data_IF_816258949075
#
_entry.id   IF_816258949075
#
_cell.length_a   1.000
_cell.length_b   1.000
_cell.length_c   1.000
_cell.angle_alpha   90.00
_cell.angle_beta   90.00
_cell.angle_gamma   90.00
#
_symmetry.space_group_name_H-M   'P 1'
#
loop_
_entity.id
_entity.type
_entity.pdbx_description
1 polymer ?
#
# COMPACT_ATOMS: atom_id res chain seq x y z
N UNK A 1 -9.33 -23.27 8.61
CA UNK A 1 -7.73 -23.11 7.92
C UNK A 1 -7.52 -22.76 6.69
N UNK A 2 -6.70 -22.57 6.80
CA UNK A 2 -5.33 -21.66 5.15
C UNK A 2 -4.78 -22.17 4.43
N UNK A 3 -4.12 -22.18 3.70
CA UNK A 3 -3.07 -22.83 2.78
C UNK A 3 -1.93 -21.45 2.97
N UNK A 4 -0.52 -22.18 3.26
CA UNK A 4 0.59 -21.49 3.46
C UNK A 4 1.44 -21.64 1.96
N UNK A 5 2.33 -20.48 1.51
CA UNK A 5 3.28 -20.76 0.72
C UNK A 5 4.43 -19.93 1.07
N UNK A 6 5.08 -20.75 0.46
CA UNK A 6 6.90 -20.52 0.81
C UNK A 6 7.32 -20.14 -0.56
N UNK A 7 8.64 -18.68 -0.41
CA UNK A 7 8.96 -18.17 -1.83
C UNK A 7 10.00 -19.64 -2.36
N UNK A 8 10.53 -20.37 -2.00
CA UNK A 8 11.49 -21.54 -2.24
C UNK A 8 10.07 -22.86 -3.46
N UNK A 9 9.35 -22.94 -2.52
CA UNK A 9 8.41 -23.52 -2.73
C UNK A 9 7.48 -24.09 -3.99
N UNK A 10 6.93 -22.41 -3.59
CA UNK A 10 5.62 -21.77 -4.16
C UNK A 10 5.94 -20.48 -5.36
N UNK A 11 7.03 -19.95 -5.36
CA UNK A 11 7.09 -18.73 -6.37
C UNK A 11 6.90 -17.53 -5.23
N UNK A 12 6.42 -17.28 -4.46
CA UNK A 12 5.77 -16.23 -3.56
C UNK A 12 5.34 -16.85 -2.00
N UNK A 13 5.61 -15.73 -0.78
CA UNK A 13 5.43 -16.06 0.11
C UNK A 13 3.84 -15.46 0.46
N UNK A 14 2.95 -16.10 0.98
CA UNK A 14 1.58 -16.03 1.31
C UNK A 14 1.12 -16.67 1.75
N UNK A 15 -0.72 -16.44 2.82
CA UNK A 15 -1.35 -17.34 3.09
C UNK A 15 -2.73 -16.92 1.89
N UNK A 16 -3.86 -18.12 1.87
CA UNK A 16 -4.87 -18.22 0.99
C UNK A 16 -6.30 -18.73 2.04
N UNK A 17 -6.88 -17.94 2.17
CA UNK A 17 -8.19 -17.87 3.28
C UNK A 17 -9.26 -18.26 2.41
N UNK A 18 -9.30 -19.33 2.22
CA UNK A 18 -11.29 -19.76 1.37
C UNK A 18 -12.09 -18.80 2.15
N UNK A 19 -13.57 -18.44 1.78
CA UNK A 19 -14.02 -17.75 2.47
C UNK A 19 -15.20 -19.10 2.57
N UNK A 20 -15.81 -19.01 3.41
CA UNK A 20 -17.13 -19.96 3.68
C UNK A 20 -18.40 -19.97 2.89
N UNK A 21 -18.28 -18.77 2.80
CA UNK A 21 -19.73 -18.57 1.35
C UNK A 21 -18.88 -19.02 -0.38
N UNK A 22 -18.90 -19.96 -0.93
CA UNK A 22 -18.89 -19.78 -2.09
C UNK A 22 -18.89 -18.40 -2.73
N UNK A 23 -17.31 -18.15 -3.58
CA UNK A 23 -16.75 -17.03 -4.14
C UNK A 23 -16.02 -17.50 -5.35
N UNK A 24 -16.02 -16.65 -6.34
CA UNK A 24 -15.05 -16.87 -7.56
C UNK A 24 -13.95 -15.65 -7.23
N UNK A 25 -14.11 -14.73 -6.32
CA UNK A 25 -13.48 -13.44 -6.26
C UNK A 25 -12.59 -13.20 -5.24
N UNK A 26 -11.24 -13.10 -5.35
CA UNK A 26 -9.96 -13.34 -4.61
C UNK A 26 -9.23 -11.83 -4.46
N UNK A 27 -9.03 -11.09 -3.11
CA UNK A 27 -8.41 -10.19 -3.23
C UNK A 27 -7.01 -10.46 -2.62
N UNK A 28 -6.14 -9.76 -3.08
CA UNK A 28 -4.73 -10.17 -2.50
C UNK A 28 -4.70 -8.81 -1.76
N UNK A 29 -4.17 -9.08 -0.28
CA UNK A 29 -4.19 -8.10 0.66
C UNK A 29 -3.07 -8.47 1.52
N UNK A 30 -2.00 -6.82 1.55
CA UNK A 30 -0.92 -6.87 2.10
C UNK A 30 -1.38 -5.70 2.96
N UNK A 31 -0.95 -6.68 4.17
CA UNK A 31 -0.84 -5.49 5.28
C UNK A 31 -0.30 -6.44 6.86
N UNK A 32 0.15 -5.55 7.50
CA UNK A 32 1.31 -6.51 8.64
C UNK A 32 2.29 -6.53 8.08
N UNK A 33 3.75 -7.02 9.13
CA UNK A 33 4.52 -7.45 8.67
C UNK A 33 4.88 -8.67 8.23
N UNK A 34 3.59 -9.93 8.55
CA UNK A 34 3.59 -10.97 8.18
C UNK A 34 2.56 -11.63 7.70
N UNK A 35 2.61 -12.68 6.66
CA UNK A 35 1.50 -12.79 5.68
C UNK A 35 0.01 -13.54 7.09
N UNK A 36 0.76 -13.67 8.04
CA UNK A 36 -0.59 -14.78 9.07
C UNK A 36 -0.45 -13.93 10.34
N UNK A 37 0.71 -12.70 10.67
CA UNK A 37 0.36 -12.28 11.78
C UNK A 37 -1.67 -11.47 12.19
N UNK A 38 -1.28 -10.66 13.59
CA UNK A 38 -2.52 -10.25 13.87
C UNK A 38 -3.05 -8.82 12.78
N UNK A 39 -2.55 -8.65 12.16
CA UNK A 39 -2.86 -7.24 11.34
C UNK A 39 -3.53 -8.46 10.04
N UNK A 40 -2.91 -8.83 9.66
CA UNK A 40 -3.92 -9.70 8.45
C UNK A 40 -4.09 -10.34 8.79
N UNK A 41 -4.43 -11.36 9.49
CA UNK A 41 -5.47 -12.02 9.75
C UNK A 41 -6.75 -10.94 10.14
N UNK A 42 -6.54 -9.69 10.64
CA UNK A 42 -7.80 -8.91 10.91
C UNK A 42 -8.18 -8.76 9.45
N UNK A 43 -7.00 -7.98 8.63
CA UNK A 43 -7.43 -8.03 6.88
C UNK A 43 -8.24 -8.96 6.77
N UNK A 44 -7.89 -10.01 6.59
CA UNK A 44 -8.59 -11.39 6.04
C UNK A 44 -10.18 -11.38 7.10
N UNK A 45 -10.59 -11.02 8.13
CA UNK A 45 -11.64 -11.08 8.65
C UNK A 45 -12.61 -10.17 7.89
N UNK A 46 -11.97 -9.23 7.90
CA UNK A 46 -12.46 -7.78 7.08
C UNK A 46 -12.71 -7.74 6.03
N UNK A 47 -11.86 -8.14 4.82
CA UNK A 47 -12.40 -8.78 3.37
C UNK A 47 -13.45 -9.79 3.24
N UNK A 48 -12.91 -10.80 3.93
CA UNK A 48 -14.19 -12.35 4.34
C UNK A 48 -15.40 -11.75 4.36
N UNK A 49 -15.60 -11.03 5.33
CA UNK A 49 -17.22 -10.32 5.77
C UNK A 49 -17.78 -10.01 4.13
N UNK A 50 -17.33 -9.60 3.48
CA UNK A 50 -17.51 -8.59 1.82
C UNK A 50 -17.57 -9.55 0.96
N UNK A 51 -17.44 -11.21 1.37
CA UNK A 51 -17.69 -11.88 0.64
C UNK A 51 -17.12 -12.36 -0.40
N UNK A 52 -15.54 -12.42 -0.15
CA UNK A 52 -14.51 -12.41 -1.17
C UNK A 52 -13.42 -13.50 -0.25
N UNK A 53 -12.65 -14.42 -1.46
CA UNK A 53 -11.42 -14.93 -0.90
C UNK A 53 -10.29 -14.29 -0.39
N UNK A 54 -9.26 -14.42 0.13
CA UNK A 54 -8.30 -13.79 0.69
C UNK A 54 -6.64 -14.51 0.68
N UNK A 55 -5.91 -13.90 -0.61
CA UNK A 55 -4.70 -14.37 -0.43
C UNK A 55 -3.85 -13.37 0.56
N UNK A 56 -3.35 -13.03 1.51
CA UNK A 56 -2.10 -12.65 2.20
C UNK A 56 -1.11 -12.58 2.08
N UNK A 57 -0.12 -11.61 1.12
CA UNK A 57 1.23 -11.46 1.09
C UNK A 57 2.24 -10.49 2.19
N UNK A 58 3.20 -10.60 1.84
CA UNK A 58 4.24 -9.82 2.55
C UNK A 58 5.48 -9.37 2.01
N UNK A 59 6.16 -8.47 1.75
CA UNK A 59 7.03 -7.96 1.24
C UNK A 59 8.45 -8.18 1.92
N UNK A 60 8.09 -8.54 3.25
CA UNK A 60 9.16 -8.62 4.24
C UNK A 60 8.74 -9.43 5.01
N UNK A 61 9.33 -11.12 4.94
CA UNK A 61 8.94 -11.76 6.43
C UNK A 61 9.05 -11.10 7.19
N UNK A 62 8.62 -10.79 8.53
CA UNK A 62 9.04 -10.61 10.03
C UNK A 62 9.29 -8.94 10.02
N UNK A 63 10.89 -8.47 9.08
CA UNK A 63 11.52 -7.47 8.47
C UNK A 63 10.57 -6.83 7.49
N UNK A 64 10.17 -5.81 7.83
CA UNK A 64 9.06 -5.10 6.31
C UNK A 64 10.46 -3.99 5.84
N UNK A 65 10.54 -4.69 4.63
CA UNK A 65 11.95 -4.31 4.34
C UNK A 65 11.11 -4.69 2.65
N UNK A 66 11.53 -3.48 1.75
CA UNK A 66 11.45 -3.10 0.36
C UNK A 66 12.42 -2.70 -0.76
N UNK A 67 13.43 -3.67 -0.99
CA UNK A 67 14.37 -3.32 -1.78
C UNK A 67 14.40 -4.55 -2.80
N UNK A 68 14.37 -4.36 -4.26
CA UNK A 68 14.15 -5.06 -5.32
C UNK A 68 13.24 -6.30 -4.73
N UNK A 69 12.10 -5.77 -4.62
CA UNK A 69 10.72 -7.00 -4.51
C UNK A 69 10.45 -7.52 -5.51
N UNK A 70 10.67 -9.16 -5.98
CA UNK A 70 9.99 -9.45 -7.31
C UNK A 70 8.83 -9.08 -7.46
N UNK A 71 7.89 -8.34 -8.58
CA UNK A 71 6.86 -8.18 -8.91
C UNK A 71 6.62 -9.78 -9.32
N UNK A 72 6.89 -10.79 -9.97
CA UNK A 72 6.97 -11.85 -10.16
C UNK A 72 6.25 -12.51 -9.09
N UNK A 73 6.60 -12.43 -7.96
CA UNK A 73 6.18 -13.08 -6.48
C UNK A 73 4.67 -12.66 -6.65
N UNK A 74 3.67 -11.60 -7.11
CA UNK A 74 2.28 -11.29 -7.29
C UNK A 74 1.97 -12.23 -8.57
N UNK A 75 2.69 -12.33 -9.66
CA UNK A 75 2.29 -12.93 -10.94
C UNK A 75 2.30 -14.45 -10.55
N UNK A 76 3.31 -14.87 -9.59
CA UNK A 76 2.86 -16.22 -9.30
C UNK A 76 1.20 -16.73 -8.10
N UNK A 77 1.33 -15.75 -7.16
CA UNK A 77 -0.18 -15.81 -6.57
C UNK A 77 -1.15 -15.54 -7.25
N UNK A 78 -1.36 -14.29 -8.64
CA UNK A 78 -1.97 -14.66 -9.48
C UNK A 78 -2.26 -15.73 -10.33
N UNK A 79 -1.12 -16.48 -10.67
CA UNK A 79 -1.57 -17.72 -11.52
C UNK A 79 -2.32 -19.13 -10.69
N UNK A 80 -1.77 -18.69 -9.05
CA UNK A 80 -1.96 -19.67 -8.49
C UNK A 80 -3.72 -19.93 -8.06
N UNK A 81 -4.06 -18.48 -7.95
CA UNK A 81 -5.40 -17.86 -7.53
C UNK A 81 -6.51 -18.79 -8.31
N UNK A 82 -5.84 -18.18 -9.70
CA UNK A 82 -7.04 -18.56 -11.35
C UNK A 82 -6.80 -20.03 -11.38
N UNK A 83 -5.85 -20.72 -11.00
CA UNK A 83 -5.72 -22.25 -11.42
C UNK A 83 -6.64 -23.15 -9.94
N UNK A 84 -7.01 -22.01 -8.85
CA UNK A 84 -7.75 -22.41 -7.87
C UNK A 84 -8.78 -21.82 -7.64
N UNK A 85 -9.84 -21.40 -9.09
CA UNK A 85 -10.71 -21.06 -9.61
C UNK A 85 -11.45 -19.90 -9.16
N UNK A 86 -10.43 -19.02 -8.37
CA UNK A 86 -10.87 -17.44 -8.67
C UNK A 86 -10.47 -16.73 -9.72
N UNK A 87 -11.76 -16.15 -10.58
CA UNK A 87 -11.76 -15.74 -12.20
C UNK A 87 -11.85 -14.40 -11.79
N UNK A 88 -12.45 -13.71 -10.50
CA UNK A 88 -11.75 -12.30 -10.17
C UNK A 88 -10.55 -11.96 -8.98
N UNK A 89 -9.63 -11.09 -9.46
CA UNK A 89 -8.53 -10.80 -8.82
C UNK A 89 -8.40 -9.53 -8.56
N UNK A 90 -8.63 -8.95 -7.28
CA UNK A 90 -8.00 -7.55 -6.75
C UNK A 90 -7.15 -7.61 -5.94
N UNK A 91 -6.34 -6.80 -5.78
CA UNK A 91 -5.32 -6.14 -4.85
C UNK A 91 -5.93 -5.16 -4.09
N UNK A 92 -5.34 -5.16 -2.72
CA UNK A 92 -5.42 -3.89 -1.74
C UNK A 92 -4.56 -4.10 -1.34
N UNK A 93 -3.73 -2.47 -1.01
CA UNK A 93 -2.23 -2.16 -0.28
C UNK A 93 -2.18 -0.30 0.49
N UNK A 94 -1.67 -0.06 1.29
CA UNK A 94 -1.62 0.49 1.90
C UNK A 94 -0.23 1.59 2.22
N UNK A 95 0.54 2.43 2.26
CA UNK A 95 1.45 3.12 2.52
C UNK A 95 2.27 2.54 1.15
N UNK A 96 3.75 1.87 1.45
CA UNK A 96 4.57 1.27 0.53
C UNK A 96 3.96 0.05 0.07
N UNK A 97 3.04 -1.00 0.49
CA UNK A 97 2.26 -1.69 -0.28
C UNK A 97 1.15 -1.22 -1.10
N UNK A 98 1.08 -0.16 -1.00
CA UNK A 98 -0.21 0.81 -2.20
C UNK A 98 0.20 1.23 -3.29
N UNK A 99 1.65 1.10 -2.89
CA UNK A 99 2.32 1.70 -4.39
C UNK A 99 2.89 0.36 -4.93
N UNK A 100 3.15 -0.93 -4.49
CA UNK A 100 3.59 -2.17 -4.32
C UNK A 100 1.73 -2.69 -5.19
N UNK A 101 0.63 -2.25 -5.09
CA UNK A 101 -0.53 -2.93 -5.52
C UNK A 101 -1.03 -1.86 -6.66
N UNK A 102 -0.49 -0.56 -6.53
CA UNK A 102 -0.54 0.26 -7.96
C UNK A 102 0.37 -0.28 -9.35
N UNK A 103 1.52 -0.38 -9.18
CA UNK A 103 2.66 -1.31 -9.54
C UNK A 103 2.31 -2.76 -10.01
N UNK A 104 1.81 -3.81 -9.18
CA UNK A 104 1.86 -5.05 -9.88
C UNK A 104 0.44 -4.89 -10.82
N UNK A 105 -0.79 -3.75 -10.27
CA UNK A 105 -1.67 -3.63 -11.30
C UNK A 105 -1.41 -3.25 -12.55
N UNK A 106 -0.51 -2.41 -12.76
CA UNK A 106 0.06 -1.81 -13.84
C UNK A 106 0.65 -2.75 -14.69
N UNK A 107 1.27 -4.20 -14.40
CA UNK A 107 2.05 -4.63 -15.32
C UNK A 107 1.22 -6.41 -15.11
N UNK A 108 1.00 -6.14 -14.37
CA UNK A 108 -0.81 -7.68 -14.33
C UNK A 108 -2.10 -7.29 -14.89
N UNK A 109 -2.78 -7.36 -16.12
CA UNK A 109 -3.90 -7.23 -16.71
C UNK A 109 -5.68 -7.98 -15.94
N UNK A 110 -4.80 -9.55 -15.27
CA UNK A 110 -5.77 -10.29 -14.42
C UNK A 110 -6.07 -9.10 -13.22
N UNK A 111 -5.52 -8.09 -12.61
CA UNK A 111 -5.94 -7.42 -11.18
C UNK A 111 -7.03 -6.12 -12.15
N UNK A 112 -8.65 -6.92 -11.49
CA UNK A 112 -9.58 -5.97 -12.39
C UNK A 112 -10.06 -5.06 -10.98
N UNK A 113 -9.60 -4.87 -9.94
CA UNK A 113 -9.94 -4.02 -8.52
C UNK A 113 -8.29 -4.07 -8.03
N UNK A 114 -8.05 -2.37 -7.81
CA UNK A 114 -6.81 -1.80 -7.35
C UNK A 114 -7.13 -1.07 -6.29
N UNK A 115 -7.13 -1.32 -5.13
CA UNK A 115 -7.45 -0.45 -3.88
C UNK A 115 -6.28 0.14 -3.17
N UNK A 116 -5.87 1.58 -3.60
CA UNK A 116 -4.23 1.64 -2.97
C UNK A 116 -4.61 3.23 -2.08
N UNK A 117 -4.17 3.05 -0.46
CA UNK A 117 -4.31 4.00 0.61
C UNK A 117 -2.65 4.45 0.69
N UNK A 118 -2.75 5.85 0.81
CA UNK A 118 -1.51 6.40 1.23
C UNK A 118 -0.10 5.86 -0.13
N UNK A 119 -0.94 5.74 -0.90
CA UNK A 119 0.33 5.61 -1.81
C UNK A 119 1.11 6.35 -2.69
N UNK A 120 2.17 5.99 -3.49
CA UNK A 120 2.76 7.08 -4.45
C UNK A 120 2.15 6.61 -6.07
N UNK A 121 2.36 7.60 -6.89
CA UNK A 121 2.25 7.64 -8.13
C UNK A 121 3.53 7.60 -8.47
N UNK A 122 4.52 7.00 -8.44
CA UNK A 122 5.84 6.86 -8.62
C UNK A 122 6.93 5.95 -7.78
N UNK A 123 8.08 5.36 -8.46
CA UNK A 123 8.71 4.15 -7.78
C UNK A 123 9.89 5.20 -6.87
N UNK A 124 9.92 4.80 -5.88
CA UNK A 124 11.26 4.81 -5.52
C UNK A 124 12.47 4.29 -4.94
N UNK A 125 13.65 4.64 -4.42
CA UNK A 125 14.94 4.20 -4.07
C UNK A 125 14.55 2.88 -2.98
N UNK A 126 14.99 1.41 -3.39
CA UNK A 126 14.33 0.73 -2.33
C UNK A 126 15.45 1.09 -0.65
N UNK A 127 14.52 0.59 0.44
CA UNK A 127 15.32 0.88 1.88
C UNK A 127 14.76 -0.84 3.16
N UNK A 128 15.99 -0.73 3.68
CA UNK A 128 15.37 -1.99 4.95
C UNK A 128 15.15 -1.39 6.18
N UNK A 129 14.20 -2.01 6.75
CA UNK A 129 13.78 -1.51 8.77
C UNK A 129 14.63 -2.58 8.99
N UNK A 130 14.80 -2.04 10.07
CA UNK A 130 15.67 -2.88 11.37
C UNK A 130 16.66 -2.09 12.04
N UNK A 131 17.87 -2.18 12.76
CA UNK A 131 18.64 -1.44 13.45
C UNK A 131 20.04 -1.70 12.68
N UNK A 132 20.48 -0.82 12.18
CA UNK A 132 21.93 -0.72 12.31
C UNK A 132 22.34 0.76 12.37
N UNK A 133 23.23 0.75 13.12
CA UNK A 133 24.31 1.91 13.55
C UNK A 133 23.07 2.96 14.01
N UNK A 134 22.72 2.21 15.20
CA UNK A 134 21.05 3.45 15.39
C UNK A 134 20.43 3.71 14.86
N UNK A 135 19.90 3.31 13.73
CA UNK A 135 19.28 3.45 12.32
C UNK A 135 17.88 2.37 12.30
N UNK A 136 16.79 3.16 12.09
CA UNK A 136 16.15 1.99 12.32
C UNK A 136 15.53 1.54 10.71
N UNK A 137 15.73 2.25 9.58
CA UNK A 137 15.43 2.48 8.78
C UNK A 137 16.75 3.29 7.57
N UNK A 138 17.08 2.78 6.49
CA UNK A 138 17.91 3.10 5.72
C UNK A 138 17.66 2.66 4.05
N UNK A 139 18.12 4.04 2.83
CA UNK A 139 18.41 3.28 1.80
C UNK A 139 19.43 2.39 1.39
N UNK A 140 18.38 1.68 0.66
CA UNK A 140 20.09 0.59 -0.12
C UNK A 140 20.34 1.40 -1.43
N UNK A 141 21.37 1.30 -1.78
CA UNK A 141 22.51 1.88 -3.20
C UNK A 141 22.25 0.92 -4.04
N UNK A 142 21.42 1.83 -5.30
CA UNK A 142 21.56 0.99 -6.03
C UNK A 142 20.47 0.02 -6.52
N UNK A 143 19.07 0.03 -5.29
CA UNK A 143 18.08 -0.38 -5.56
C UNK A 143 16.96 0.04 -5.23
N UNK A 144 15.74 -0.80 -6.43
CA UNK A 144 14.22 0.39 -6.26
C UNK A 144 13.73 -0.83 -5.55
N UNK A 145 12.37 0.06 -4.99
CA UNK A 145 11.67 -1.02 -4.04
C UNK A 145 11.32 -1.93 -4.78
N UNK A 146 11.03 -2.06 -6.05
CA UNK A 146 10.91 -3.01 -6.47
C UNK A 146 11.15 -3.73 -8.14
N UNK A 147 11.33 -5.12 -8.75
CA UNK A 147 12.46 -5.05 -9.19
C UNK A 147 11.40 -6.53 -10.32
N UNK A 148 11.74 -6.56 -11.88
CA UNK A 148 10.84 -7.39 -12.72
C UNK A 148 11.68 -8.07 -13.85
N UNK A 149 11.71 -9.58 -13.65
CA UNK A 149 12.76 -9.95 -14.79
C UNK A 149 13.96 -9.62 -14.58
N UNK A 150 14.26 -9.72 -13.12
CA UNK A 150 15.86 -9.62 -13.01
C UNK A 150 16.61 -8.32 -12.30
N UNK A 151 15.50 -7.39 -12.94
CA UNK A 151 16.59 -5.92 -13.17
C UNK A 151 15.53 -4.75 -12.08
N UNK A 152 16.25 -4.10 -11.44
CA UNK A 152 15.36 -2.67 -10.25
C UNK A 152 14.17 -1.85 -11.83
N UNK A 153 13.19 -1.97 -10.62
CA UNK A 153 12.41 -0.58 -11.97
C UNK A 153 12.74 0.44 -11.95
N UNK A 154 12.46 1.33 -12.27
CA UNK A 154 13.27 2.90 -12.90
C UNK A 154 12.15 3.43 -11.14
N UNK A 155 13.91 4.24 -10.35
CA UNK A 155 12.97 4.96 -9.46
C UNK A 155 13.92 6.12 -9.40
N UNK A 156 13.09 7.17 -8.02
CA UNK A 156 13.49 8.13 -7.88
C UNK A 156 14.78 7.94 -6.74
N UNK A 157 16.17 7.89 -6.66
CA UNK A 157 16.85 8.07 -6.09
C UNK A 157 16.53 8.65 -4.82
N UNK A 158 16.89 8.63 -3.00
CA UNK A 158 17.06 9.54 -1.99
C UNK A 158 17.82 9.92 -2.23
N UNK A 159 18.16 11.42 -1.55
CA UNK A 159 19.23 12.64 -1.87
C UNK A 159 19.89 12.47 -0.39
N UNK A 160 19.38 11.73 0.53
CA UNK A 160 20.09 11.75 1.70
C UNK A 160 20.60 10.23 1.69
N UNK A 161 21.58 9.80 2.36
CA UNK A 161 22.43 8.42 2.22
C UNK A 161 22.14 7.91 3.70
N UNK A 162 22.51 6.37 3.54
CA UNK A 162 22.96 6.18 5.27
C UNK A 162 24.02 6.76 5.82
N UNK A 163 24.11 7.30 7.18
CA UNK A 163 23.10 7.37 8.12
C UNK A 163 22.44 8.79 7.85
N UNK A 164 22.86 9.59 7.54
CA UNK A 164 21.83 11.15 7.24
C UNK A 164 20.68 10.52 6.65
N UNK A 165 20.10 9.60 6.43
CA UNK A 165 18.83 9.48 5.66
C UNK A 165 17.77 9.34 7.43
N UNK A 166 18.37 8.88 8.52
CA UNK A 166 17.83 8.12 9.44
C UNK A 166 17.79 9.91 10.91
N UNK A 167 18.44 10.27 10.30
CA UNK A 167 19.20 11.68 11.24
C UNK A 167 18.39 12.58 10.62
N UNK A 168 17.76 12.89 9.67
CA UNK A 168 16.82 13.67 8.58
C UNK A 168 15.51 13.21 9.20
N UNK A 169 15.08 12.01 9.79
CA UNK A 169 13.69 11.59 9.78
C UNK A 169 13.69 11.85 11.63
N UNK A 170 14.29 10.99 12.53
CA UNK A 170 14.40 11.65 13.79
C UNK A 170 14.23 13.21 14.08
N UNK A 171 14.97 13.54 13.16
CA UNK A 171 14.74 15.69 12.95
C UNK A 171 13.22 15.98 13.44
N UNK A 172 13.05 15.87 12.17
CA UNK A 172 11.74 15.83 11.47
C UNK A 172 10.43 15.31 12.29
N UNK A 173 10.93 14.30 13.02
CA UNK A 173 9.62 13.52 13.57
C UNK A 173 9.34 14.40 15.45
N UNK A 174 10.94 15.20 15.35
CA UNK A 174 11.31 15.93 16.70
C UNK A 174 10.37 17.03 16.76
N UNK A 175 10.42 17.37 15.79
CA UNK A 175 10.01 18.84 15.16
C UNK A 175 8.33 18.88 15.04
N UNK A 176 7.78 17.68 14.28
CA UNK A 176 6.52 17.61 14.21
C UNK A 176 6.24 16.93 15.23
N UNK A 177 6.48 16.24 15.95
CA UNK A 177 5.49 15.67 16.97
C UNK A 177 4.92 14.38 16.81
N UNK A 178 4.51 13.74 15.87
CA UNK A 178 4.35 12.72 15.12
C UNK A 178 5.21 11.37 15.72
N UNK A 179 4.70 9.95 15.28
CA UNK A 179 5.05 9.16 16.08
C UNK A 179 6.50 8.57 14.88
N UNK A 180 6.03 9.24 13.68
CA UNK A 180 7.50 9.34 12.53
C UNK A 180 7.08 10.28 11.56
N UNK A 181 8.35 10.93 11.09
CA UNK A 181 7.77 12.05 10.27
C UNK A 181 8.97 12.28 8.77
N UNK A 182 8.78 11.68 8.00
CA UNK A 182 9.80 11.18 7.02
C UNK A 182 9.52 12.35 5.33
N UNK A 183 8.45 12.87 5.41
CA UNK A 183 7.87 13.87 4.54
C UNK A 183 8.61 14.72 3.89
N UNK A 184 9.64 15.23 4.59
CA UNK A 184 11.25 15.65 4.15
C UNK A 184 12.11 15.23 3.22
N UNK A 185 12.30 14.15 3.25
CA UNK A 185 13.14 12.44 2.32
C UNK A 185 12.31 12.80 1.54
N UNK A 186 11.32 12.63 0.95
CA UNK A 186 10.45 12.95 -0.20
C UNK A 186 10.01 13.92 -1.26
N UNK A 187 9.82 14.58 -0.29
CA UNK A 187 10.28 16.33 -0.69
C UNK A 187 11.47 16.64 -1.47
N UNK A 188 12.42 16.81 -0.55
CA UNK A 188 13.84 16.80 -1.13
C UNK A 188 14.13 15.81 -1.84
N UNK A 189 13.88 14.55 -2.17
CA UNK A 189 14.69 13.99 -3.30
C UNK A 189 14.06 14.08 -4.40
N UNK A 190 12.57 14.34 -4.36
CA UNK A 190 11.79 14.47 -5.61
C UNK A 190 12.72 16.09 -6.27
N UNK A 191 13.13 16.74 -5.25
CA UNK A 191 13.91 18.14 -5.60
C UNK A 191 14.95 18.36 -6.26
N UNK A 192 15.33 17.43 -5.62
CA UNK A 192 17.12 17.33 -6.14
C UNK A 192 16.94 16.26 -7.83
N UNK A 193 15.60 15.33 -7.63
CA UNK A 193 15.57 14.71 -8.97
C UNK A 193 14.32 14.42 -9.75
N UNK A 194 13.89 15.84 -10.03
CA UNK A 194 12.72 15.38 -10.60
C UNK A 194 12.19 13.63 -10.87
N UNK A 195 10.63 13.23 -10.95
CA UNK A 195 10.23 11.76 -11.28
C UNK A 195 10.49 12.25 -12.61
N UNK A 196 10.98 11.15 -13.30
CA UNK A 196 11.10 10.89 -14.78
C UNK A 196 9.74 9.77 -14.95
N UNK A 197 9.74 9.83 -16.39
CA UNK A 197 8.50 9.23 -17.08
C UNK A 197 8.66 7.82 -16.50
N UNK A 198 9.66 7.20 -16.86
CA UNK A 198 10.27 5.82 -16.29
C UNK A 198 9.66 5.67 -15.21
N UNK A 199 10.13 6.74 -14.68
CA UNK A 199 9.73 6.22 -12.71
C UNK A 199 8.27 6.52 -12.51
N UNK A 200 7.35 6.96 -12.85
CA UNK A 200 5.93 6.71 -12.62
C UNK A 200 5.41 5.40 -13.04
N UNK A 201 4.49 5.13 -12.19
CA UNK A 201 4.00 4.29 -12.08
C UNK A 201 2.54 4.55 -13.63
N UNK A 202 2.63 2.73 -14.20
CA UNK A 202 1.94 3.28 -15.45
C UNK A 202 0.30 2.90 -15.02
N UNK A 203 -0.78 3.91 -14.26
CA UNK A 203 -1.74 3.33 -13.78
C UNK A 203 -2.65 3.38 -15.10
N UNK A 204 -2.37 3.90 -16.30
CA UNK A 204 -3.40 3.85 -17.82
C UNK A 204 -3.65 2.65 -18.25
N UNK A 205 -2.25 1.60 -17.90
CA UNK A 205 -2.13 0.67 -18.03
C UNK A 205 -3.12 -0.60 -16.90
N UNK A 206 -3.71 0.06 -16.14
CA UNK A 206 -4.36 -0.87 -14.64
C UNK A 206 -6.09 -0.84 -15.44
N UNK A 207 -6.47 -2.41 -15.05
CA UNK A 207 -7.89 -2.71 -15.64
C UNK A 207 -9.01 -2.52 -14.79
N UNK A 208 -10.00 -2.55 -14.96
CA UNK A 208 -10.94 -2.82 -14.31
C UNK A 208 -11.35 -1.34 -13.00
N UNK A 209 -11.88 -1.38 -11.91
CA UNK A 209 -11.54 -0.44 -10.77
C UNK A 209 -10.46 -0.16 -10.25
N UNK A 210 -9.80 1.01 -10.04
CA UNK A 210 -8.86 1.55 -9.50
C UNK A 210 -9.34 2.41 -8.47
N UNK A 211 -9.36 2.43 -6.97
CA UNK A 211 -9.33 3.89 -6.03
C UNK A 211 -8.18 3.95 -5.55
N UNK A 212 -8.10 4.94 -5.27
CA UNK A 212 -6.22 5.84 -4.93
C UNK A 212 -6.93 6.82 -4.34
N UNK A 213 -6.74 6.71 -2.55
CA UNK A 213 -6.71 7.87 -1.43
C UNK A 213 -5.68 8.33 -0.93
N UNK A 214 -5.86 9.41 -0.72
CA UNK A 214 -4.40 10.19 0.62
C UNK A 214 -4.94 11.45 1.14
N UNK A 215 -4.33 11.84 1.96
CA UNK A 215 -4.73 12.92 3.06
C UNK A 215 -3.34 14.03 2.58
N UNK A 216 -4.23 15.57 2.99
CA UNK A 216 -2.79 16.46 2.99
C UNK A 216 -1.93 16.77 3.76
N UNK A 217 -2.36 16.08 4.94
CA UNK A 217 -1.96 15.81 6.24
C UNK A 217 -1.40 14.97 6.31
N UNK A 218 -0.86 14.10 5.49
CA UNK A 218 0.21 13.08 5.68
C UNK A 218 1.76 12.98 6.14
N UNK A 219 2.16 12.46 7.10
CA UNK A 219 3.45 12.69 7.55
C UNK A 219 4.43 12.23 6.98
N UNK A 220 4.03 10.84 6.57
CA UNK A 220 5.46 10.54 5.82
C UNK A 220 5.90 10.33 4.47
N UNK A 221 4.90 10.84 3.85
CA UNK A 221 5.10 11.70 2.45
C UNK A 221 4.11 12.75 1.76
N UNK A 222 4.00 13.21 0.46
CA UNK A 222 2.73 14.11 0.33
C UNK A 222 1.86 13.28 -0.51
N UNK A 223 0.87 11.98 -0.08
CA UNK A 223 0.07 11.59 -0.58
C UNK A 223 -0.88 12.25 -1.34
N UNK A 224 -1.66 13.45 -1.24
CA UNK A 224 -2.56 14.09 -1.44
C UNK A 224 -2.27 14.54 -2.93
N UNK A 225 -0.44 15.28 -3.21
CA UNK A 225 -0.21 15.22 -4.26
C UNK A 225 -0.13 14.64 -5.23
N UNK A 226 0.44 13.22 -4.52
CA UNK A 226 0.47 11.87 -5.18
C UNK A 226 -0.53 11.66 -6.17
N UNK A 227 -1.52 11.50 -4.82
CA UNK A 227 -3.18 11.14 -5.50
C UNK A 227 -3.80 12.04 -6.97
N UNK A 228 -3.42 13.06 -6.86
CA UNK A 228 -3.61 14.14 -7.88
C UNK A 228 -2.97 14.26 -8.83
N UNK A 229 -2.11 14.00 -9.30
CA UNK A 229 -0.61 14.01 -9.86
C UNK A 229 -1.09 12.55 -10.65
N UNK A 230 -1.58 11.80 -10.39
CA UNK A 230 -1.95 10.40 -10.48
C UNK A 230 -3.18 10.61 -11.33
N UNK A 231 -4.02 11.41 -10.80
CA UNK A 231 -5.99 11.43 -11.89
C UNK A 231 -5.23 12.08 -12.64
N UNK A 232 -4.59 13.30 -12.50
CA UNK A 232 -3.69 13.79 -13.77
C UNK A 232 -3.49 13.42 -14.82
N UNK A 233 -2.51 12.79 -14.43
CA UNK A 233 -1.97 11.67 -15.76
C UNK A 233 -3.18 11.06 -16.64
N UNK A 234 -4.14 10.45 -15.92
CA UNK A 234 -5.11 9.25 -16.03
C UNK A 234 -5.98 10.58 -17.43
N UNK A 235 -6.35 11.45 -17.33
CA UNK A 235 -6.64 12.54 -17.88
C UNK A 235 -5.72 13.09 -19.15
N UNK A 236 -4.80 12.57 -19.03
CA UNK A 236 -3.94 12.99 -20.07
C UNK A 236 -3.45 11.63 -21.33
N UNK A 237 -4.02 10.60 -20.57
CA UNK A 237 -3.39 8.70 -21.21
C UNK A 237 -4.58 8.67 -21.30
N UNK A 238 -4.47 7.64 -22.57
CA UNK A 238 -5.42 6.29 -23.42
C UNK A 238 -5.88 5.49 -22.15
N UNK A 239 -6.73 5.03 -21.45
CA UNK A 239 -6.96 4.01 -20.33
C UNK A 239 -8.62 3.58 -20.77
N UNK A 240 -8.52 2.71 -19.55
CA UNK A 240 -10.11 1.90 -20.01
C UNK A 240 -10.61 1.42 -18.77
N UNK A 241 -9.44 2.16 -17.20
CA UNK A 241 -9.64 1.53 -15.90
C UNK A 241 -11.17 2.71 -15.38
N UNK A 242 -11.95 2.01 -14.96
CA UNK A 242 -12.58 3.27 -13.81
C UNK A 242 -12.33 3.45 -12.80
N UNK A 243 -11.77 4.76 -12.80
CA UNK A 243 -11.03 5.35 -11.59
C UNK A 243 -11.61 6.47 -10.52
N UNK A 244 -11.69 6.37 -9.33
CA UNK A 244 -11.86 7.26 -8.33
C UNK A 244 -10.46 7.62 -7.91
N UNK A 245 -10.03 8.98 -7.72
CA UNK A 245 -8.94 9.34 -6.69
C UNK A 245 -9.79 10.60 -5.76
N UNK A 246 -9.31 9.93 -4.86
CA UNK A 246 -9.86 10.92 -3.21
C UNK A 246 -8.95 11.35 -2.59
N UNK A 247 -8.90 12.97 -2.32
CA UNK A 247 -8.32 13.38 -1.16
C UNK A 247 -8.90 13.91 -0.43
N UNK A 248 -8.58 13.80 1.36
CA UNK A 248 -9.15 14.08 2.55
C UNK A 248 -7.97 15.09 2.96
N UNK A 249 -8.39 16.46 3.80
CA UNK A 249 -7.97 17.47 4.50
C UNK A 249 -6.99 16.51 5.72
N UNK A 250 -7.87 15.72 6.51
CA UNK A 250 -7.83 15.47 7.40
C UNK A 250 -7.30 13.36 7.56
N UNK A 251 -6.38 12.80 8.06
CA UNK A 251 -6.36 11.87 7.93
C UNK A 251 -4.98 11.22 8.83
N UNK A 252 -3.91 11.95 8.03
CA UNK A 252 -2.59 11.70 8.41
C UNK A 252 -2.26 10.43 7.45
N UNK A 253 -1.33 10.09 7.96
CA UNK A 253 -0.89 8.54 7.04
C UNK A 253 -1.71 7.35 6.95
N UNK A 254 -2.56 7.20 8.07
CA UNK A 254 -3.99 6.59 8.75
C UNK A 254 -5.33 6.69 7.96
N UNK A 255 -4.80 6.40 6.66
CA UNK A 255 -6.32 6.89 5.59
C UNK A 255 -7.04 5.36 5.50
N UNK A 256 -7.08 4.70 6.10
CA UNK A 256 -8.00 3.30 6.07
C UNK A 256 -9.33 3.07 6.66
N UNK A 257 -9.84 2.06 6.03
CA UNK A 257 -11.24 2.18 6.64
C UNK A 257 -11.73 1.85 8.11
N UNK A 258 -12.55 2.39 8.86
CA UNK A 258 -13.20 2.73 9.86
C UNK A 258 -13.22 0.91 10.49
N UNK A 259 -14.48 0.08 9.83
CA UNK A 259 -14.43 -0.62 10.31
C UNK A 259 -13.05 -2.03 10.19
N UNK A 260 -12.46 -1.56 9.28
CA UNK A 260 -10.77 -2.26 9.63
C UNK A 260 -10.22 -1.85 10.51
N UNK A 261 -9.83 -0.79 11.04
CA UNK A 261 -9.26 -0.21 11.63
C UNK A 261 -9.92 -1.08 13.47
N UNK A 262 -11.07 -0.72 13.90
CA UNK A 262 -12.07 -1.65 14.37
C UNK A 262 -11.62 -2.93 14.93
N UNK A 263 -11.40 -3.30 13.48
CA UNK A 263 -11.32 -5.07 13.60
C UNK A 263 -9.72 -5.12 14.53
N UNK A 264 -8.69 -4.36 13.58
CA UNK A 264 -7.61 -4.47 13.94
C UNK A 264 -7.76 -4.46 16.45
N UNK A 265 -8.32 -3.19 16.11
CA UNK A 265 -8.26 -2.32 17.64
C UNK A 265 -9.37 -2.27 18.38
N UNK A 266 -10.08 -3.50 18.09
CA UNK A 266 -11.37 -3.08 19.07
C UNK A 266 -11.52 -2.11 20.19
N UNK A 267 -10.76 -1.69 21.08
CA UNK A 267 -10.21 -1.15 21.93
C UNK A 267 -9.41 0.04 21.75
N UNK A 268 -9.62 1.36 22.30
CA UNK A 268 -8.33 2.29 22.44
C UNK A 268 -7.86 2.73 20.99
N UNK A 269 -8.58 2.44 19.82
CA UNK A 269 -7.99 2.87 18.45
C UNK A 269 -7.78 4.26 18.37
N UNK A 270 -9.20 5.28 19.03
CA UNK A 270 -8.81 6.59 18.76
C UNK A 270 -8.04 7.08 19.60
N UNK A 271 -7.19 6.78 20.83
CA UNK A 271 -6.44 6.76 21.56
C UNK A 271 -4.85 6.38 21.09
N UNK A 272 -4.68 5.34 20.27
CA UNK A 272 -3.38 5.08 19.75
C UNK A 272 -3.28 5.91 18.69
N UNK A 273 -4.63 6.24 17.75
CA UNK A 273 -3.64 7.14 16.80
C UNK A 273 -3.65 8.86 16.95
N UNK A 274 -4.18 9.14 18.03
CA UNK A 274 -3.60 10.54 19.06
C UNK A 274 -2.26 10.00 19.29
N UNK A 275 -1.63 9.22 19.70
CA UNK A 275 -0.58 9.14 20.00
C UNK A 275 0.71 8.56 19.14
N UNK A 276 0.02 8.19 17.92
CA UNK A 276 0.65 8.17 16.56
C UNK A 276 1.06 9.34 15.31
N UNK A 277 -0.23 9.84 15.57
CA UNK A 277 -0.09 10.97 14.58
C UNK A 277 -1.06 12.59 15.09
N UNK A 278 0.03 13.92 15.24
CA UNK A 278 -0.61 15.26 15.45
C UNK A 278 -2.20 15.22 14.81
N UNK A 279 -1.98 15.02 13.63
CA UNK A 279 -3.31 15.51 13.11
C UNK A 279 -4.49 14.70 13.71
N UNK A 280 -4.41 13.57 14.04
CA UNK A 280 -5.42 12.44 15.04
C UNK A 280 -5.57 13.38 16.40
N UNK A 281 -4.76 13.70 16.94
CA UNK A 281 -4.81 14.49 18.11
C UNK A 281 -5.15 16.29 17.92
N UNK A 282 -5.02 16.54 17.32
CA UNK A 282 -5.71 17.95 16.48
C UNK A 282 -7.49 18.09 16.33
N UNK A 283 -7.64 17.25 15.34
CA UNK A 283 -8.68 17.08 14.08
C UNK A 283 -9.17 15.66 14.58
N UNK A 284 -9.27 15.02 15.77
CA UNK A 284 -9.81 13.87 16.17
C UNK A 284 -11.22 13.24 14.99
N UNK A 285 -12.02 14.56 15.25
CA UNK A 285 -13.46 14.01 14.71
C UNK A 285 -13.11 13.93 13.06
N UNK A 286 -12.47 15.39 12.59
CA UNK A 286 -11.97 14.91 10.92
C UNK A 286 -11.63 13.77 10.34
N UNK A 287 -10.96 13.27 10.98
CA UNK A 287 -9.73 11.76 10.75
C UNK A 287 -10.37 10.43 10.96
N UNK A 288 -11.66 10.51 11.88
CA UNK A 288 -12.89 9.49 12.01
C UNK A 288 -13.56 9.71 11.21
N UNK A 289 -14.32 10.90 10.55
CA UNK A 289 -15.18 11.28 9.68
C UNK A 289 -14.24 10.38 7.96
N UNK A 290 -13.05 10.99 8.03
CA UNK A 290 -11.85 10.46 6.84
C UNK A 290 -12.00 8.73 6.61
N UNK A 291 -12.06 8.26 7.75
CA UNK A 291 -12.08 6.73 8.01
C UNK A 291 -13.62 6.05 7.74
N UNK A 292 -14.73 6.84 7.82
CA UNK A 292 -15.65 6.37 7.84
C UNK A 292 -16.22 7.01 6.25
N UNK A 293 -15.69 7.34 5.99
CA UNK A 293 -16.12 7.78 4.19
C UNK A 293 -15.47 6.58 3.77
N UNK A 294 -13.67 6.67 3.88
CA UNK A 294 -13.33 5.81 3.00
C UNK A 294 -14.16 3.87 3.17
N UNK A 295 -14.28 3.67 4.59
CA UNK A 295 -15.03 2.10 4.89
C UNK A 295 -16.26 2.74 3.35
N UNK A 296 -17.02 3.46 3.13
CA UNK A 296 -17.95 3.61 2.33
C UNK A 296 -17.72 2.76 1.23
N UNK A 297 -16.88 4.31 0.64
CA UNK A 297 -16.21 3.93 -0.78
C UNK A 297 -15.61 2.56 -0.93
N UNK A 298 -14.45 1.63 -0.19
CA UNK A 298 -13.61 0.73 -0.34
C UNK A 298 -15.25 -0.69 -0.23
N UNK A 299 -16.10 -0.30 0.53
CA UNK A 299 -17.11 -1.65 0.71
C UNK A 299 -17.84 -1.31 -0.11
N UNK A 300 -18.13 -0.26 -1.27
CA UNK A 300 -19.07 -0.11 -2.41
C UNK A 300 -18.11 -0.57 -3.86
N UNK A 301 -16.81 -0.10 -3.75
CA UNK A 301 -16.03 -0.62 -4.76
C UNK A 301 -16.20 -2.34 -4.70
N UNK A 302 -15.85 -2.81 -3.78
CA UNK A 302 -15.80 -4.35 -3.31
C UNK A 302 -16.97 -4.83 -4.16
N UNK A 303 -17.87 -4.61 -3.64
CA UNK A 303 -19.42 -4.74 -3.95
C UNK A 303 -19.91 -5.05 -5.35
N UNK A 304 -19.40 -3.52 -5.93
CA UNK A 304 -19.79 -3.43 -7.52
C UNK A 304 -18.62 -4.13 -8.15
N UNK A 305 -17.61 -4.70 -7.74
CA UNK A 305 -17.15 -5.43 -8.52
C UNK A 305 -16.75 -6.45 -8.38
N UNK A 306 -17.45 -7.42 -7.47
CA UNK A 306 -18.08 -8.97 -7.50
C UNK A 306 -19.51 -8.94 -8.24
N UNK A 307 -20.18 -8.18 -8.00
CA UNK A 307 -21.32 -7.85 -9.10
C UNK A 307 -21.38 -7.52 -10.69
N UNK A 308 -20.18 -7.15 -10.98
CA UNK A 308 -20.01 -7.11 -12.83
C UNK A 308 -19.82 -8.29 -12.84
#
# INVERSE_FOLDING_TARGET
KHIHFEVKTDGFYGAYWKNKKETNSAIIAMLGDDAEDYMAKSCVKWLMKKGVNVLTMSPGKKNYSHHNYPLERIEKAIEWLKNNGNKKIGIVGGSTTGTLALTAASYFPDITLTMAMTASDFIWQGFEQGKKDGCREWPVEGESLFSYCGKPLPYMPFCYKHPEYWQVVKSETKKSGNMIDSKKIFDDSEAAHPITEDEYIKIENIKGKLLMIGAEDDCLWNAAKYVKRAEKRLTEKSHDCDAEFVTYKHGSHFVFPESLFKTIFPIGANILLKVMFKAAKEFPKECKETRIDIDKRLSKAIKEWINK
#
